data_IF_761998825991
#
_entry.id   IF_761998825991
#
_cell.length_a   1.000
_cell.length_b   1.000
_cell.length_c   1.000
_cell.angle_alpha   90.00
_cell.angle_beta   90.00
_cell.angle_gamma   90.00
#
_symmetry.space_group_name_H-M   'P 1'
#
loop_
_entity.id
_entity.type
_entity.pdbx_description
1 polymer ?
#
# COMPACT_ATOMS: atom_id res chain seq x y z
N UNK A 1 -5.04 -16.76 -4.11
CA UNK A 1 -5.09 -15.26 -3.32
C UNK A 1 -4.11 -14.87 -3.62
N UNK A 2 -4.17 -14.11 -5.17
CA UNK A 2 -3.38 -13.35 -5.61
C UNK A 2 -2.90 -12.08 -4.15
N UNK A 3 -1.79 -11.62 -4.75
CA UNK A 3 -0.66 -10.43 -3.86
C UNK A 3 -0.14 -9.62 -4.84
N UNK A 4 -0.04 -8.36 -4.88
CA UNK A 4 0.77 -7.58 -5.14
C UNK A 4 1.61 -6.59 -4.07
N UNK A 5 2.67 -6.23 -4.26
CA UNK A 5 3.14 -4.94 -3.63
C UNK A 5 3.36 -3.63 -4.72
N UNK A 6 2.89 -2.73 -4.03
CA UNK A 6 2.35 -1.09 -4.64
C UNK A 6 3.18 -0.68 -3.66
N UNK A 7 4.17 0.08 -4.79
CA UNK A 7 4.95 1.52 -4.38
C UNK A 7 4.68 2.92 -4.46
N UNK A 8 4.22 3.27 -3.74
CA UNK A 8 3.42 4.36 -3.21
C UNK A 8 4.44 5.44 -2.95
N UNK A 9 4.85 6.96 -4.10
CA UNK A 9 5.18 8.29 -3.87
C UNK A 9 4.44 9.11 -3.41
N UNK A 10 4.09 10.23 -2.26
CA UNK A 10 2.83 10.49 -1.63
C UNK A 10 3.34 12.39 -2.15
N UNK A 11 2.70 12.71 -2.15
CA UNK A 11 3.26 14.55 -2.13
C UNK A 11 3.33 14.83 -0.42
N UNK A 12 4.45 15.50 -0.49
CA UNK A 12 4.89 16.04 0.44
C UNK A 12 4.65 16.12 1.57
N UNK A 13 4.68 16.12 2.72
CA UNK A 13 4.52 15.91 4.29
C UNK A 13 2.98 14.27 4.13
N UNK A 14 2.69 14.19 3.32
CA UNK A 14 1.47 13.13 3.79
C UNK A 14 1.50 11.64 3.92
N UNK A 15 2.86 11.98 3.84
CA UNK A 15 3.79 9.90 3.84
C UNK A 15 3.03 9.18 5.14
N UNK A 16 2.93 10.07 6.35
CA UNK A 16 2.16 9.32 7.61
C UNK A 16 0.92 9.22 7.17
N UNK A 17 -0.07 10.26 6.61
CA UNK A 17 -1.62 10.48 6.70
C UNK A 17 -2.04 9.11 5.72
N UNK A 18 -1.62 8.96 4.61
CA UNK A 18 -1.50 7.93 3.84
C UNK A 18 -1.31 6.60 4.11
N UNK A 19 -0.47 6.50 5.11
CA UNK A 19 0.35 5.01 5.52
C UNK A 19 -0.96 4.42 6.33
N UNK A 20 -1.90 5.86 7.46
CA UNK A 20 -2.53 5.51 7.91
C UNK A 20 -4.03 4.85 7.70
N UNK A 21 -4.00 5.69 6.39
CA UNK A 21 -5.36 5.44 5.56
C UNK A 21 -5.32 4.12 4.74
N UNK A 22 -3.84 3.64 4.45
CA UNK A 22 -3.86 2.62 3.59
C UNK A 22 -4.17 1.39 4.47
N UNK A 23 -3.78 1.54 6.10
CA UNK A 23 -3.72 0.62 7.29
C UNK A 23 -5.41 0.09 7.06
N UNK A 24 -6.39 0.38 6.99
CA UNK A 24 -7.24 0.76 6.85
C UNK A 24 -8.34 -0.17 5.93
N UNK A 25 -7.92 -0.18 5.00
CA UNK A 25 -8.26 -0.71 3.82
C UNK A 25 -7.99 -2.29 4.31
N UNK A 26 -9.10 -3.02 4.13
CA UNK A 26 -9.07 -4.47 4.20
C UNK A 26 -8.19 -5.44 3.14
N UNK A 27 -8.19 -5.12 2.17
CA UNK A 27 -7.21 -5.18 1.29
C UNK A 27 -5.75 -5.43 1.66
N UNK A 28 -5.68 -4.40 1.87
CA UNK A 28 -3.91 -4.13 2.57
C UNK A 28 -3.48 -5.17 3.79
N UNK A 29 -2.55 -5.80 3.48
CA UNK A 29 -2.59 -6.73 4.67
C UNK A 29 -0.89 -6.12 5.31
N UNK A 30 -0.39 -5.48 4.31
CA UNK A 30 1.22 -4.96 5.36
C UNK A 30 1.25 -2.88 4.72
N UNK A 31 1.65 -2.32 5.43
CA UNK A 31 1.91 -1.17 4.57
C UNK A 31 3.08 -0.47 5.68
N UNK A 32 4.36 -0.29 4.87
CA UNK A 32 5.35 0.47 5.60
C UNK A 32 6.18 1.67 5.48
N UNK A 33 6.16 2.63 5.59
CA UNK A 33 7.11 3.65 5.24
C UNK A 33 8.31 3.41 4.82
N UNK A 34 9.07 3.49 3.52
CA UNK A 34 10.33 3.33 3.38
C UNK A 34 11.25 4.37 3.01
N UNK A 35 12.56 4.38 3.38
CA UNK A 35 13.39 4.94 2.93
C UNK A 35 13.84 4.95 1.35
N UNK A 36 14.10 5.92 0.38
CA UNK A 36 14.14 5.29 -1.15
C UNK A 36 13.38 6.33 -2.03
N UNK A 37 13.59 5.85 -3.43
CA UNK A 37 12.60 6.82 -4.53
C UNK A 37 11.30 6.49 -4.06
N UNK A 38 11.39 5.71 -3.30
CA UNK A 38 9.42 5.86 -2.90
C UNK A 38 9.44 6.34 -1.70
N UNK A 39 7.64 6.62 -0.35
CA UNK A 39 7.58 6.94 0.14
C UNK A 39 6.71 6.11 1.57
N UNK A 40 6.10 4.96 0.32
CA UNK A 40 5.24 3.58 0.97
C UNK A 40 5.64 2.48 0.45
N UNK A 41 5.48 1.12 0.89
CA UNK A 41 5.41 0.35 -0.02
C UNK A 41 4.13 -0.71 1.01
N UNK A 42 3.05 -0.73 0.39
CA UNK A 42 2.08 -1.85 0.43
C UNK A 42 1.89 -2.79 -0.07
N UNK A 43 1.66 -4.32 0.58
CA UNK A 43 1.56 -5.64 0.36
C UNK A 43 -0.16 -5.72 0.10
N UNK A 44 -0.72 -5.77 -0.72
CA UNK A 44 -2.44 -6.00 -1.51
C UNK A 44 -2.53 -7.36 -1.69
N UNK A 45 -3.97 -8.12 -1.09
CA UNK A 45 -4.22 -9.06 -1.40
C UNK A 45 -5.95 -8.94 -1.92
N UNK A 46 -6.16 -10.29 -2.53
CA UNK A 46 -7.83 -10.09 -2.99
C UNK A 46 -8.16 -11.68 -3.42
N UNK A 47 -9.12 -12.09 -3.26
CA UNK A 47 -9.68 -13.23 -3.62
C UNK A 47 -9.36 -14.32 -5.04
N UNK A 48 -9.36 -13.18 -5.75
CA UNK A 48 -9.47 -13.66 -7.46
C UNK A 48 -8.57 -12.52 -8.41
N UNK A 49 -7.99 -12.84 -9.31
CA UNK A 49 -6.96 -11.32 -9.93
C UNK A 49 -7.77 -10.31 -10.53
N UNK A 50 -8.72 -10.43 -10.77
CA UNK A 50 -10.06 -9.64 -11.46
C UNK A 50 -10.18 -8.70 -9.92
N UNK A 51 -10.18 -9.04 -8.98
CA UNK A 51 -10.33 -8.01 -8.19
C UNK A 51 -9.59 -7.28 -7.25
N UNK A 52 -8.48 -8.22 -7.94
CA UNK A 52 -6.73 -7.11 -7.75
C UNK A 52 -6.22 -6.61 -9.08
N UNK A 53 -6.87 -6.18 -9.68
CA UNK A 53 -6.58 -6.22 -11.01
C UNK A 53 -6.94 -4.13 -10.62
#
# INVERSE_FOLDING_TARGET
MPMAFVLINTEIGSESEVLDELKKIDAVKEAYMVYGVYDVVAKVGADTMDKLK
#
